data_IF_228117365202
#
_entry.id   IF_228117365202
#
_cell.length_a   1.000
_cell.length_b   1.000
_cell.length_c   1.000
_cell.angle_alpha   90.00
_cell.angle_beta   90.00
_cell.angle_gamma   90.00
#
_symmetry.space_group_name_H-M   'P 1'
#
loop_
_entity.id
_entity.type
_entity.pdbx_description
1 polymer ?
#
# COMPACT_ATOMS: atom_id res chain seq x y z
N UNK A 1 23.10 -29.60 5.27
CA UNK A 1 21.41 -29.42 5.72
C UNK A 1 20.88 -28.44 5.29
N UNK A 2 19.48 -28.47 4.35
CA UNK A 2 19.13 -27.35 3.63
C UNK A 2 18.64 -26.64 4.48
N UNK A 3 18.78 -24.81 4.71
CA UNK A 3 17.36 -24.50 5.56
C UNK A 3 16.91 -23.37 4.30
N UNK A 4 15.59 -24.16 4.12
CA UNK A 4 14.54 -23.76 3.13
C UNK A 4 13.73 -22.76 3.95
N UNK A 5 13.88 -21.60 4.39
CA UNK A 5 13.01 -19.92 4.87
C UNK A 5 11.98 -19.85 4.02
N UNK A 6 10.87 -20.49 4.71
CA UNK A 6 9.52 -19.62 5.15
C UNK A 6 9.54 -18.35 4.65
N UNK A 7 9.35 -18.15 3.11
CA UNK A 7 8.70 -16.37 2.47
C UNK A 7 7.58 -16.83 1.82
N UNK A 8 7.24 -18.58 2.09
CA UNK A 8 5.71 -18.55 1.66
C UNK A 8 4.76 -18.03 2.44
N UNK A 9 4.53 -17.73 3.88
CA UNK A 9 3.43 -17.22 4.75
C UNK A 9 3.32 -16.16 3.82
N UNK A 10 4.35 -15.29 3.75
CA UNK A 10 3.99 -13.63 3.49
C UNK A 10 3.31 -13.45 2.12
N UNK A 11 3.76 -14.42 1.49
CA UNK A 11 3.06 -14.32 -0.25
C UNK A 11 1.49 -14.50 -0.01
N UNK A 12 1.01 -15.33 1.11
CA UNK A 12 -0.38 -15.59 1.55
C UNK A 12 -1.29 -14.85 1.87
N UNK A 13 -0.51 -13.75 2.72
CA UNK A 13 -1.02 -12.58 3.07
C UNK A 13 -1.45 -11.74 2.41
N UNK A 14 -0.73 -11.84 1.18
CA UNK A 14 -1.38 -10.56 0.11
C UNK A 14 -2.23 -10.69 -0.88
N UNK A 15 -2.38 -12.50 -1.07
CA UNK A 15 -3.10 -13.07 -1.75
C UNK A 15 -5.29 -12.59 -1.22
N UNK A 16 -4.81 -12.49 -0.15
CA UNK A 16 -6.09 -12.48 0.63
C UNK A 16 -6.96 -11.03 0.34
N UNK A 17 -6.06 -10.11 0.06
CA UNK A 17 -6.41 -9.22 -0.04
C UNK A 17 -7.13 -8.77 -1.77
N UNK A 18 -7.32 -9.70 -2.56
CA UNK A 18 -7.78 -9.20 -3.92
C UNK A 18 -9.08 -10.38 -3.83
N UNK A 19 -9.99 -10.46 -3.08
CA UNK A 19 -11.26 -10.69 -2.88
C UNK A 19 -12.69 -10.70 -2.07
N UNK A 20 -12.75 -8.90 -1.47
CA UNK A 20 -14.03 -8.91 -0.68
C UNK A 20 -14.13 -7.41 -1.45
N UNK A 21 -15.11 -7.86 -2.24
CA UNK A 21 -16.36 -6.82 -2.62
C UNK A 21 -17.66 -6.09 -1.52
N UNK A 22 -17.69 -5.23 -1.72
CA UNK A 22 -18.67 -4.31 -1.10
C UNK A 22 -19.66 -5.10 -0.39
N UNK A 23 -20.18 -3.87 0.64
CA UNK A 23 -21.62 -3.41 0.72
C UNK A 23 -21.86 -2.08 1.68
N UNK A 24 -22.47 -1.80 1.11
CA UNK A 24 -22.32 -0.15 1.78
C UNK A 24 -24.16 0.25 2.32
N UNK A 25 -24.74 0.54 3.39
CA UNK A 25 -25.62 0.59 3.66
C UNK A 25 -25.46 2.15 4.75
N UNK A 26 -26.76 3.10 3.78
CA UNK A 26 -27.27 4.45 4.44
C UNK A 26 -28.74 3.87 5.97
N UNK A 27 -28.64 4.81 7.00
CA UNK A 27 -29.40 5.44 7.13
C UNK A 27 -29.29 6.65 8.19
N UNK A 28 -29.75 7.68 8.64
CA UNK A 28 -30.50 8.39 8.94
C UNK A 28 -31.01 8.56 10.70
N UNK A 29 -31.02 9.87 11.25
CA UNK A 29 -31.17 10.86 11.74
C UNK A 29 -31.27 11.91 13.02
N UNK A 30 -31.24 12.83 12.56
CA UNK A 30 -30.94 14.28 13.62
C UNK A 30 -31.44 14.47 15.13
N UNK A 31 -30.40 13.73 15.56
CA UNK A 31 -30.27 14.27 17.14
C UNK A 31 -28.60 14.64 17.51
N UNK A 32 -27.91 14.61 16.46
CA UNK A 32 -27.07 13.51 15.90
C UNK A 32 -25.52 14.72 15.64
N UNK A 33 -25.41 15.38 15.31
CA UNK A 33 -24.45 16.65 15.11
C UNK A 33 -22.94 16.15 16.31
N UNK A 34 -23.28 17.04 17.71
CA UNK A 34 -21.84 16.28 18.16
C UNK A 34 -21.09 14.94 18.29
N UNK A 35 -22.39 14.13 18.52
CA UNK A 35 -22.13 13.00 18.32
C UNK A 35 -21.68 12.06 17.36
N UNK A 36 -22.17 12.63 15.98
CA UNK A 36 -21.93 12.35 14.27
C UNK A 36 -20.29 13.13 14.06
N UNK A 37 -20.28 14.09 15.45
CA UNK A 37 -18.38 14.74 14.25
C UNK A 37 -17.45 13.89 15.58
N UNK A 38 -17.86 13.86 16.27
CA UNK A 38 -16.94 12.57 17.21
C UNK A 38 -16.33 11.06 16.67
N UNK A 39 -17.50 10.45 16.70
CA UNK A 39 -17.68 9.04 15.08
C UNK A 39 -17.07 9.77 14.45
N UNK A 40 -17.49 10.47 13.38
CA UNK A 40 -16.67 10.94 12.01
C UNK A 40 -15.27 10.58 12.65
N UNK A 41 -14.80 11.56 13.42
CA UNK A 41 -13.44 11.35 13.55
C UNK A 41 -12.82 10.56 14.04
N UNK A 42 -13.40 9.38 15.11
CA UNK A 42 -12.59 8.36 15.73
C UNK A 42 -12.82 7.36 14.59
N UNK A 43 -13.62 7.14 13.60
CA UNK A 43 -13.99 6.22 12.69
C UNK A 43 -12.89 6.71 11.49
N UNK A 44 -12.26 7.92 11.14
CA UNK A 44 -11.51 8.77 10.56
C UNK A 44 -10.04 8.47 11.10
N UNK A 45 -9.81 8.05 12.43
CA UNK A 45 -8.82 7.65 12.78
C UNK A 45 -8.37 6.32 12.32
N UNK A 46 -9.70 5.71 13.02
CA UNK A 46 -9.09 4.22 13.00
C UNK A 46 -8.80 3.89 11.37
N UNK A 47 -9.51 4.22 10.31
CA UNK A 47 -9.37 3.92 9.32
C UNK A 47 -7.71 4.37 8.61
N UNK A 48 -7.72 5.64 9.33
CA UNK A 48 -6.02 6.09 9.01
C UNK A 48 -5.05 5.21 9.99
N UNK A 49 -4.98 5.07 10.97
CA UNK A 49 -3.85 4.02 11.70
C UNK A 49 -3.95 2.51 11.07
N UNK A 50 -4.97 2.23 10.24
CA UNK A 50 -5.45 1.05 10.07
C UNK A 50 -3.72 0.76 8.34
N UNK A 51 -4.64 2.17 7.56
CA UNK A 51 -3.70 2.57 6.45
C UNK A 51 -2.60 2.55 6.65
N UNK A 52 -1.75 3.38 7.85
CA UNK A 52 -0.41 3.74 8.17
C UNK A 52 0.32 2.29 8.22
N UNK A 53 -0.10 1.62 9.14
CA UNK A 53 0.77 0.44 9.33
C UNK A 53 0.56 -0.26 8.03
N UNK A 54 -0.26 -0.57 7.34
CA UNK A 54 -0.32 -1.82 5.97
C UNK A 54 0.67 -1.19 4.95
N UNK A 55 0.67 0.54 4.96
CA UNK A 55 1.15 0.81 3.88
C UNK A 55 2.93 0.98 4.24
N UNK A 56 3.68 0.75 5.77
CA UNK A 56 4.94 0.80 5.71
C UNK A 56 4.86 -0.85 5.71
N UNK A 57 3.74 -1.74 6.17
CA UNK A 57 4.37 -2.94 5.66
C UNK A 57 4.42 -3.60 4.20
N UNK A 58 4.01 -2.57 3.63
CA UNK A 58 3.76 -2.80 1.96
C UNK A 58 5.12 -2.08 1.35
N UNK A 59 5.88 -1.14 1.95
CA UNK A 59 6.59 -0.32 1.47
C UNK A 59 8.12 -1.12 1.84
N UNK A 60 8.17 -2.20 3.23
CA UNK A 60 9.35 -2.91 3.45
C UNK A 60 9.22 -3.83 2.62
N UNK A 61 8.19 -4.77 2.61
CA UNK A 61 8.02 -5.82 1.61
C UNK A 61 8.53 -5.62 0.52
N UNK A 62 7.98 -4.68 -0.18
CA UNK A 62 8.41 -3.79 -1.95
C UNK A 62 10.29 -3.65 -1.79
N UNK A 63 10.57 -2.79 -0.45
CA UNK A 63 12.73 -2.95 -0.49
C UNK A 63 13.20 -3.83 -0.78
N UNK A 64 12.42 -4.84 0.23
CA UNK A 64 13.21 -6.84 0.29
C UNK A 64 13.43 -7.33 -1.13
N UNK A 65 11.92 -6.76 -1.91
CA UNK A 65 11.91 -7.62 -3.13
C UNK A 65 13.08 -7.19 -3.87
N UNK A 66 12.73 -5.90 -4.39
CA UNK A 66 13.88 -5.29 -5.29
C UNK A 66 15.40 -5.31 -4.74
N UNK A 67 15.78 -5.09 -3.34
CA UNK A 67 17.04 -5.53 -3.12
C UNK A 67 17.14 -7.10 -3.39
N UNK A 68 16.55 -8.41 -3.58
CA UNK A 68 16.87 -9.51 -3.59
C UNK A 68 17.04 -9.43 -5.15
N UNK A 69 16.17 -8.82 -5.96
CA UNK A 69 16.37 -8.56 -7.40
C UNK A 69 17.45 -8.21 -8.05
N UNK A 70 18.07 -6.95 -7.13
CA UNK A 70 19.47 -6.37 -7.82
C UNK A 70 20.06 -7.61 -6.99
N UNK A 71 20.64 -8.18 -6.07
CA UNK A 71 21.42 -8.76 -6.03
C UNK A 71 21.64 -10.43 -7.03
N UNK A 72 20.19 -10.91 -7.25
CA UNK A 72 20.29 -12.04 -8.63
C UNK A 72 20.64 -11.40 -9.83
N UNK A 73 20.66 -10.14 -10.42
CA UNK A 73 21.13 -9.49 -11.61
C UNK A 73 22.68 -9.39 -11.12
N UNK A 74 23.35 -8.96 -10.23
CA UNK A 74 24.73 -9.04 -9.96
C UNK A 74 25.40 -10.52 -9.91
N UNK A 75 24.54 -11.42 -9.36
CA UNK A 75 25.24 -13.01 -9.99
C UNK A 75 24.76 -13.16 -11.60
N UNK A 76 23.66 -13.22 -12.38
CA UNK A 76 22.95 -13.58 -13.12
C UNK A 76 23.28 -12.49 -14.19
N UNK A 77 24.20 -11.48 -14.53
CA UNK A 77 24.16 -10.86 -15.23
C UNK A 77 23.39 -9.61 -15.57
N UNK A 78 24.12 -8.55 -16.49
CA UNK A 78 22.65 -7.70 -17.07
C UNK A 78 22.21 -7.93 -17.92
N UNK A 79 20.49 -7.78 -17.81
CA UNK A 79 19.71 -8.18 -19.10
C UNK A 79 18.87 -6.78 -18.87
N UNK A 80 18.84 -6.12 -20.38
CA UNK A 80 17.94 -4.79 -20.17
C UNK A 80 16.49 -4.34 -20.05
N UNK A 81 15.22 -5.79 -20.30
CA UNK A 81 14.36 -6.41 -19.87
C UNK A 81 14.26 -6.23 -17.93
N UNK A 82 14.90 -6.83 -17.67
CA UNK A 82 15.31 -6.84 -15.96
C UNK A 82 15.52 -5.56 -15.49
N UNK A 83 16.60 -4.96 -16.29
CA UNK A 83 17.01 -3.73 -15.75
C UNK A 83 15.79 -2.61 -15.57
N UNK A 84 15.15 -2.67 -16.92
CA UNK A 84 14.36 -1.93 -16.99
C UNK A 84 12.80 -2.12 -15.74
N UNK A 85 12.17 -3.30 -15.90
CA UNK A 85 11.96 -3.64 -14.54
C UNK A 85 12.07 -2.96 -13.41
N UNK A 86 13.43 -3.41 -12.75
CA UNK A 86 14.09 -2.65 -11.55
C UNK A 86 13.66 -1.47 -11.29
N UNK A 87 13.89 -0.60 -12.58
CA UNK A 87 13.75 0.65 -12.68
C UNK A 87 12.46 1.13 -12.41
N UNK A 88 11.42 0.64 -12.74
CA UNK A 88 9.91 0.86 -12.69
C UNK A 88 9.13 0.40 -11.36
N UNK A 89 10.00 -0.68 -10.97
CA UNK A 89 9.68 -1.10 -9.58
C UNK A 89 10.27 0.28 -8.47
N UNK A 90 11.58 0.56 -8.95
CA UNK A 90 12.32 1.62 -7.91
C UNK A 90 11.46 2.80 -7.79
N UNK A 91 11.02 3.26 -9.10
CA UNK A 91 10.06 4.31 -9.08
C UNK A 91 8.54 4.50 -8.56
N UNK A 92 8.10 3.09 -9.03
CA UNK A 92 6.92 3.40 -8.31
C UNK A 92 7.19 3.06 -6.49
N UNK A 93 8.23 2.54 -6.40
CA UNK A 93 8.04 2.55 -5.04
C UNK A 93 8.65 3.41 -4.07
N UNK A 94 9.37 4.57 -4.75
CA UNK A 94 9.84 6.01 -4.12
C UNK A 94 8.38 6.55 -4.45
N UNK A 95 7.55 6.84 -4.93
CA UNK A 95 6.39 7.75 -5.83
C UNK A 95 5.08 6.87 -4.37
N UNK A 96 5.26 6.02 -4.06
CA UNK A 96 4.45 5.18 -3.03
C UNK A 96 4.78 5.92 -1.79
N UNK A 97 6.29 5.70 -1.25
CA UNK A 97 6.52 6.76 -0.09
C UNK A 97 6.20 8.03 0.26
N UNK A 98 6.45 8.51 -1.10
CA UNK A 98 6.45 10.09 -1.33
C UNK A 98 4.64 10.42 -0.78
N UNK A 99 3.79 9.82 -1.52
CA UNK A 99 2.50 10.08 -1.42
C UNK A 99 2.26 9.52 0.38
N UNK A 100 2.54 7.88 0.49
CA UNK A 100 2.22 8.01 2.30
C UNK A 100 3.06 9.14 3.26
N UNK A 101 4.19 9.55 2.75
CA UNK A 101 5.08 10.61 3.80
C UNK A 101 3.88 11.32 3.69
N UNK A 102 3.31 12.14 2.57
CA UNK A 102 2.32 13.65 2.00
C UNK A 102 0.88 13.27 3.50
N UNK A 103 0.42 11.96 2.79
CA UNK A 103 -0.43 11.53 4.14
C UNK A 103 -0.46 11.63 5.29
N UNK A 104 0.92 10.60 6.16
CA UNK A 104 1.39 11.33 7.12
C UNK A 104 1.24 13.17 7.33
N UNK A 105 2.30 13.50 6.60
CA UNK A 105 2.31 14.86 7.38
C UNK A 105 0.80 15.72 7.33
N UNK A 106 0.11 15.28 5.95
CA UNK A 106 -1.90 15.77 6.49
C UNK A 106 -2.37 15.12 7.69
N UNK A 107 -2.58 14.21 8.11
CA UNK A 107 -2.85 13.86 9.03
C UNK A 107 -2.53 14.47 10.43
N UNK A 108 -1.27 14.97 10.87
CA UNK A 108 -0.47 15.70 11.68
C UNK A 108 -0.94 16.71 11.61
N UNK A 109 -0.42 17.37 10.53
CA UNK A 109 -1.50 19.45 10.30
C UNK A 109 -3.01 18.84 10.71
N UNK A 110 -3.76 17.98 10.43
CA UNK A 110 -4.73 18.38 10.73
C UNK A 110 -5.36 18.36 11.99
N UNK A 111 -6.24 20.14 12.38
CA UNK A 111 -6.33 20.00 13.96
C UNK A 111 -8.21 19.18 14.15
N UNK A 112 -8.79 19.30 13.09
CA UNK A 112 -10.02 18.46 13.57
C UNK A 112 -10.82 17.30 12.26
N UNK A 113 -10.84 16.45 12.47
CA UNK A 113 -11.47 15.71 11.05
C UNK A 113 -12.86 16.02 10.92
N UNK A 114 -13.38 16.99 9.86
CA UNK A 114 -14.51 17.62 9.29
C UNK A 114 -14.96 16.58 7.92
N UNK A 115 -16.11 16.61 7.26
CA UNK A 115 -16.20 16.24 6.48
C UNK A 115 -15.61 16.43 5.11
N UNK A 116 -14.96 17.89 5.25
CA UNK A 116 -13.94 18.07 4.19
C UNK A 116 -12.65 17.82 4.28
N UNK A 117 -12.36 17.62 5.34
CA UNK A 117 -10.72 16.33 5.85
C UNK A 117 -11.07 15.12 5.12
N UNK A 118 -12.59 14.69 5.80
CA UNK A 118 -12.62 12.88 5.62
C UNK A 118 -12.71 13.18 3.55
N UNK A 119 -12.77 13.78 2.97
CA UNK A 119 -13.23 13.90 1.65
C UNK A 119 -11.46 14.39 0.94
N UNK A 120 -10.59 14.90 1.28
CA UNK A 120 -9.24 15.05 0.88
C UNK A 120 -8.55 13.54 1.06
N UNK A 121 -9.29 12.98 2.72
CA UNK A 121 -8.38 11.69 3.08
C UNK A 121 -8.81 10.89 2.11
N UNK A 122 -10.19 10.54 1.48
CA UNK A 122 -10.68 9.42 0.58
C UNK A 122 -9.96 9.84 -0.53
N UNK A 123 -9.32 11.17 -0.73
CA UNK A 123 -8.86 11.39 -2.12
C UNK A 123 -7.81 10.84 -2.13
N UNK A 124 -6.69 11.37 -1.27
CA UNK A 124 -5.42 10.84 -1.18
C UNK A 124 -5.45 9.01 -1.05
N UNK A 125 -5.85 8.38 -0.15
CA UNK A 125 -6.27 6.93 -0.22
C UNK A 125 -6.56 6.41 -1.55
N UNK A 126 -7.24 7.04 -2.84
CA UNK A 126 -7.54 6.63 -3.80
C UNK A 126 -5.76 6.65 -4.63
N UNK A 127 -5.42 8.00 -4.50
CA UNK A 127 -3.64 8.37 -5.15
C UNK A 127 -3.02 7.33 -4.54
N UNK A 128 -3.12 7.15 -3.41
CA UNK A 128 -2.34 5.45 -3.36
C UNK A 128 -2.60 4.70 -3.32
N UNK A 129 -3.79 3.82 -3.52
CA UNK A 129 -4.12 2.70 -3.95
C UNK A 129 -3.79 3.19 -5.20
N UNK A 130 -3.42 3.59 -6.32
CA UNK A 130 -3.44 3.71 -7.64
C UNK A 130 -1.93 3.30 -7.64
N UNK A 131 -0.87 3.73 -7.00
CA UNK A 131 0.48 3.97 -7.04
C UNK A 131 0.77 2.74 -6.37
N UNK A 132 -0.13 2.01 -5.12
CA UNK A 132 -0.16 0.46 -4.42
C UNK A 132 0.14 -0.42 -5.56
N UNK A 133 -0.83 -0.48 -6.73
CA UNK A 133 -1.19 -1.30 -7.84
C UNK A 133 -0.06 -1.17 -8.82
N UNK A 134 0.95 -0.08 -9.00
CA UNK A 134 1.56 -0.06 -9.84
C UNK A 134 2.51 -0.50 -10.01
N UNK A 135 3.08 -0.48 -8.14
CA UNK A 135 4.04 -0.99 -7.84
C UNK A 135 3.68 -2.79 -7.57
N UNK A 136 3.20 -3.32 -7.16
CA UNK A 136 2.68 -4.06 -7.35
C UNK A 136 2.52 -5.07 -8.62
N UNK A 137 2.61 -4.70 -9.79
CA UNK A 137 2.30 -5.05 -11.05
C UNK A 137 4.05 -5.11 -11.50
N UNK A 138 4.46 -4.06 -11.43
CA UNK A 138 6.29 -4.18 -11.68
C UNK A 138 6.68 -4.97 -10.60
N UNK A 139 6.34 -5.16 -9.65
CA UNK A 139 6.58 -6.35 -8.69
C UNK A 139 6.81 -7.71 -9.14
N UNK A 140 5.46 -8.25 -9.88
CA UNK A 140 5.16 -9.18 -10.01
C UNK A 140 5.51 -9.37 -11.03
N UNK A 141 6.53 -8.67 -11.97
CA UNK A 141 7.07 -8.88 -13.41
C UNK A 141 7.98 -9.29 -13.05
N UNK A 142 8.64 -9.61 -11.61
CA UNK A 142 9.85 -10.40 -11.01
C UNK A 142 9.61 -11.70 -11.09
N UNK A 143 8.36 -12.09 -11.29
CA UNK A 143 8.19 -13.43 -10.99
C UNK A 143 8.12 -14.08 -12.38
N UNK A 144 9.59 -13.91 -12.90
CA UNK A 144 9.61 -14.67 -14.63
C UNK A 144 9.36 -16.60 -14.02
N UNK A 145 8.22 -16.65 -14.36
CA UNK A 145 8.19 -18.44 -14.53
C UNK A 145 8.54 -18.92 -15.63
N UNK A 146 9.88 -19.84 -15.05
CA UNK A 146 10.76 -20.37 -15.86
C UNK A 146 9.86 -21.87 -16.42
N UNK A 147 8.94 -21.87 -17.06
CA UNK A 147 8.20 -23.27 -17.90
C UNK A 147 9.62 -23.89 -18.02
N UNK A 148 9.61 -25.46 -17.52
CA UNK A 148 10.35 -26.43 -17.79
C UNK A 148 10.21 -27.25 -19.03
#
# INVERSE_FOLDING_TARGET
MNAKFNILGAITLLLYSCQNKNSLSEEVLNTDSLMKTKNIEQQTLKKWFSFNRESDSIITSAELIIIHQEKGMEIQGKNKSREKRLHEAKYHLEELKRRVNYIKEYEISTDSFNSSVVHTLDSLQLDYLQEKLKLEASLCEFQEFTMP
#
